data_IF_403808175251
#
_entry.id   IF_403808175251
#
_cell.length_a   1.000
_cell.length_b   1.000
_cell.length_c   1.000
_cell.angle_alpha   90.00
_cell.angle_beta   90.00
_cell.angle_gamma   90.00
#
_symmetry.space_group_name_H-M   'P 1'
#
loop_
_entity.id
_entity.type
_entity.pdbx_description
1 polymer ?
#
# COMPACT_ATOMS: atom_id res chain seq x y z
N UNK A 1 19.81 -3.02 -22.77
CA UNK A 1 18.53 -1.94 -22.87
C UNK A 1 18.79 -0.73 -21.66
N UNK A 2 19.44 -0.09 -22.35
CA UNK A 2 19.80 1.34 -21.58
C UNK A 2 18.49 2.68 -21.68
N UNK A 3 18.66 2.89 -20.10
CA UNK A 3 17.70 4.35 -19.50
C UNK A 3 18.07 5.28 -20.46
N UNK A 4 17.03 6.03 -21.26
CA UNK A 4 17.11 7.44 -22.60
C UNK A 4 16.78 8.37 -21.52
N UNK A 5 15.63 8.09 -21.30
CA UNK A 5 14.72 9.17 -20.84
C UNK A 5 13.77 9.09 -19.42
N UNK A 6 13.48 9.38 -18.79
CA UNK A 6 12.54 9.84 -17.45
C UNK A 6 11.62 10.85 -17.87
N UNK A 7 10.24 10.46 -17.89
CA UNK A 7 9.33 11.08 -18.41
C UNK A 7 8.26 11.61 -17.30
N UNK A 8 7.81 12.59 -17.01
CA UNK A 8 6.93 12.58 -15.83
C UNK A 8 5.47 13.06 -16.79
N UNK A 9 4.40 12.57 -15.16
CA UNK A 9 3.03 12.74 -15.84
C UNK A 9 2.18 13.45 -14.32
N UNK A 10 0.86 13.47 -14.76
CA UNK A 10 0.18 13.43 -13.50
C UNK A 10 -1.15 12.78 -14.29
N UNK A 11 -1.84 12.61 -13.11
CA UNK A 11 -3.06 11.50 -13.62
C UNK A 11 -3.82 12.69 -12.67
N UNK A 12 -5.45 12.37 -12.89
CA UNK A 12 -6.69 12.71 -11.99
C UNK A 12 -8.05 11.32 -12.16
N UNK A 13 -8.10 10.30 -11.15
CA UNK A 13 -8.83 8.91 -11.23
C UNK A 13 -9.93 10.21 -9.75
N UNK A 14 -11.11 10.41 -10.37
CA UNK A 14 -12.30 10.87 -9.54
C UNK A 14 -12.66 8.93 -8.70
N UNK A 15 -13.02 9.54 -7.43
CA UNK A 15 -13.38 8.58 -7.09
C UNK A 15 -15.11 8.07 -6.75
N UNK A 16 -15.56 6.81 -6.60
CA UNK A 16 -16.85 6.56 -6.73
C UNK A 16 -17.77 7.31 -5.32
N UNK A 17 -17.17 7.43 -4.16
CA UNK A 17 -17.45 8.28 -2.99
C UNK A 17 -16.15 8.96 -2.79
N UNK A 18 -16.33 9.85 -1.71
CA UNK A 18 -15.56 10.72 -1.10
C UNK A 18 -14.88 9.71 0.04
N UNK A 19 -13.22 9.41 0.12
CA UNK A 19 -12.42 8.70 0.78
C UNK A 19 -12.28 9.08 2.03
N UNK A 20 -12.95 9.02 3.27
CA UNK A 20 -12.62 9.76 4.50
C UNK A 20 -11.75 8.87 5.53
N UNK A 21 -10.97 9.87 6.30
CA UNK A 21 -9.95 9.13 7.26
C UNK A 21 -10.15 10.27 8.49
N UNK A 22 -9.18 9.72 9.58
CA UNK A 22 -8.98 10.43 10.91
C UNK A 22 -8.28 11.64 10.48
N UNK A 23 -7.25 11.69 9.19
CA UNK A 23 -6.39 12.95 8.69
C UNK A 23 -7.16 13.63 7.80
N UNK A 24 -7.64 13.12 6.90
CA UNK A 24 -8.08 13.98 5.55
C UNK A 24 -9.35 13.15 4.91
N UNK A 25 -9.77 14.01 3.93
CA UNK A 25 -11.17 13.82 3.25
C UNK A 25 -10.46 14.21 1.25
N UNK A 26 -10.85 13.46 0.39
CA UNK A 26 -10.63 13.08 -1.16
C UNK A 26 -11.28 12.72 -1.58
N UNK A 27 -11.64 13.28 -2.91
CA UNK A 27 -13.11 13.22 -4.10
C UNK A 27 -11.85 12.39 -5.02
N UNK A 28 -10.56 12.88 -5.12
CA UNK A 28 -9.67 11.75 -6.50
C UNK A 28 -9.02 11.59 -6.42
N UNK A 29 -7.99 10.21 -6.51
CA UNK A 29 -6.57 10.03 -6.83
C UNK A 29 -5.78 11.40 -7.66
N UNK A 30 -4.78 11.89 -7.40
CA UNK A 30 -4.05 12.65 -8.08
C UNK A 30 -2.46 12.15 -8.11
N UNK A 31 -2.26 11.15 -9.00
CA UNK A 31 -0.52 10.65 -8.65
C UNK A 31 0.15 11.20 -9.56
N UNK A 32 1.49 11.23 -9.40
CA UNK A 32 2.54 11.22 -10.20
C UNK A 32 2.84 10.09 -10.76
N UNK A 33 2.93 10.43 -12.34
CA UNK A 33 3.42 8.90 -13.19
C UNK A 33 4.66 9.41 -13.93
N UNK A 34 5.72 7.77 -13.63
CA UNK A 34 6.71 8.39 -14.06
C UNK A 34 6.71 6.91 -15.10
N UNK A 35 7.35 7.70 -16.23
CA UNK A 35 7.58 6.55 -17.60
C UNK A 35 9.25 6.32 -18.17
N UNK A 36 9.89 5.52 -17.90
CA UNK A 36 11.17 5.12 -18.15
C UNK A 36 11.42 4.77 -19.44
N UNK A 37 11.90 5.29 -20.51
CA UNK A 37 12.09 4.88 -21.84
C UNK A 37 13.44 4.33 -21.83
N UNK A 38 13.34 3.43 -22.84
CA UNK A 38 15.15 2.49 -23.23
C UNK A 38 15.25 2.73 -24.39
N UNK A 39 16.74 2.87 -24.75
CA UNK A 39 17.33 2.27 -26.42
C UNK A 39 16.19 1.48 -27.46
N UNK A 40 15.60 0.43 -26.65
CA UNK A 40 14.86 -0.55 -27.20
C UNK A 40 13.40 -0.40 -27.70
N UNK A 41 12.74 1.00 -27.28
CA UNK A 41 11.76 1.38 -27.15
C UNK A 41 10.89 0.82 -26.35
N UNK A 42 11.05 0.20 -25.43
CA UNK A 42 10.60 -0.23 -23.84
C UNK A 42 10.16 1.02 -23.44
N UNK A 43 9.41 0.59 -22.55
CA UNK A 43 9.19 1.95 -21.69
C UNK A 43 8.38 0.90 -20.60
N UNK A 44 9.00 1.39 -18.76
CA UNK A 44 8.48 1.20 -17.79
C UNK A 44 8.08 1.92 -16.81
N UNK A 45 6.71 1.86 -16.79
CA UNK A 45 5.86 2.79 -15.47
C UNK A 45 5.42 2.33 -14.30
N UNK A 46 5.40 3.20 -13.34
CA UNK A 46 5.79 3.41 -12.03
C UNK A 46 4.54 5.02 -11.99
N UNK A 47 3.92 4.98 -10.22
CA UNK A 47 3.21 5.70 -9.95
C UNK A 47 3.63 6.37 -8.68
N UNK A 48 3.38 7.60 -8.28
CA UNK A 48 3.48 8.12 -6.59
C UNK A 48 2.64 8.88 -6.42
N UNK A 49 1.58 8.02 -5.27
CA UNK A 49 0.55 9.26 -4.69
C UNK A 49 1.32 10.20 -3.79
N UNK A 50 0.81 11.43 -3.83
CA UNK A 50 1.33 12.51 -3.03
C UNK A 50 0.64 12.42 -1.89
N UNK A 51 1.18 11.71 -0.38
CA UNK A 51 0.31 11.39 0.32
C UNK A 51 1.22 12.29 1.47
N UNK A 52 0.83 13.58 1.83
CA UNK A 52 1.67 14.74 2.65
C UNK A 52 1.68 14.34 4.29
N UNK A 53 0.40 13.67 4.66
CA UNK A 53 -0.13 13.85 5.77
C UNK A 53 0.79 12.03 6.31
N UNK A 54 0.93 10.99 5.58
CA UNK A 54 1.77 9.67 5.71
C UNK A 54 3.38 9.69 5.54
N UNK A 55 3.50 9.75 4.31
CA UNK A 55 4.80 9.99 4.22
C UNK A 55 5.54 11.44 3.86
N UNK A 56 5.05 12.62 4.05
CA UNK A 56 5.24 14.01 4.12
C UNK A 56 5.55 14.40 2.46
N UNK A 57 5.55 13.29 1.38
CA UNK A 57 5.59 13.53 0.37
C UNK A 57 4.46 14.31 -0.51
N UNK A 58 4.58 15.64 -1.30
CA UNK A 58 3.82 16.51 -1.90
C UNK A 58 3.95 16.11 -3.56
N UNK A 59 3.38 16.64 -4.51
CA UNK A 59 3.18 16.22 -5.62
C UNK A 59 4.89 17.55 -6.35
N UNK A 60 5.05 18.31 -5.89
CA UNK A 60 6.20 18.97 -6.12
C UNK A 60 7.54 18.22 -5.28
N UNK A 61 7.61 17.76 -4.35
CA UNK A 61 8.51 17.20 -3.86
C UNK A 61 8.80 15.47 -4.64
N UNK A 62 7.55 15.29 -4.94
CA UNK A 62 7.79 14.15 -6.11
C UNK A 62 8.74 14.55 -6.89
N UNK A 63 8.57 15.26 -8.00
CA UNK A 63 8.57 15.60 -9.21
C UNK A 63 9.84 15.92 -8.87
N UNK A 64 10.31 17.13 -8.31
CA UNK A 64 11.88 17.39 -7.82
C UNK A 64 12.83 16.61 -7.44
N UNK A 65 12.23 15.42 -6.62
CA UNK A 65 12.99 14.23 -6.17
C UNK A 65 13.30 13.64 -7.62
N UNK A 66 12.64 13.35 -8.55
CA UNK A 66 12.59 12.88 -10.08
C UNK A 66 13.44 13.57 -10.64
N UNK A 67 13.23 14.40 -10.65
CA UNK A 67 13.84 15.15 -12.21
C UNK A 67 15.39 15.79 -11.79
N UNK A 68 15.51 16.20 -10.07
CA UNK A 68 16.52 17.09 -10.13
C UNK A 68 17.91 15.81 -9.93
N UNK A 69 17.26 14.38 -9.27
CA UNK A 69 17.89 13.50 -7.99
C UNK A 69 18.33 12.75 -9.09
N UNK A 70 16.70 12.06 -9.11
CA UNK A 70 16.59 10.60 -9.83
C UNK A 70 17.08 10.05 -11.05
N UNK A 71 16.32 10.79 -11.61
CA UNK A 71 16.67 10.83 -13.43
C UNK A 71 18.16 10.99 -13.67
N UNK A 72 18.67 11.59 -13.02
CA UNK A 72 20.56 12.23 -13.20
C UNK A 72 21.29 11.22 -12.81
N UNK A 73 20.75 10.26 -12.16
CA UNK A 73 21.28 9.06 -11.47
C UNK A 73 21.41 7.99 -12.36
N UNK A 74 20.25 7.48 -13.13
CA UNK A 74 19.47 6.51 -13.60
C UNK A 74 19.85 6.51 -15.55
N UNK A 75 19.70 7.74 -15.90
CA UNK A 75 19.56 8.16 -17.63
C UNK A 75 20.83 7.70 -17.47
N UNK A 76 21.18 6.45 -18.81
CA UNK A 76 22.59 6.21 -19.80
C UNK A 76 22.86 4.62 -18.61
N UNK A 77 22.57 4.45 -17.62
CA UNK A 77 22.82 2.71 -17.04
C UNK A 77 21.68 1.63 -17.65
N UNK A 78 22.17 0.80 -17.78
CA UNK A 78 21.62 -0.52 -18.53
C UNK A 78 20.64 -1.26 -17.23
N UNK A 79 19.58 -1.55 -17.50
CA UNK A 79 18.55 -2.44 -17.40
C UNK A 79 19.10 -3.11 -16.32
N UNK A 80 19.95 -4.06 -17.21
CA UNK A 80 20.59 -6.02 -17.36
C UNK A 80 21.45 -5.29 -15.60
N UNK A 81 22.43 -4.24 -15.17
CA UNK A 81 22.89 -3.79 -14.27
C UNK A 81 22.03 -3.85 -13.13
N UNK A 82 21.00 -4.60 -12.46
CA UNK A 82 19.74 -4.07 -11.90
C UNK A 82 20.14 -3.85 -10.27
N UNK A 83 21.36 -4.20 -9.65
CA UNK A 83 21.41 -4.28 -8.29
C UNK A 83 21.72 -3.42 -8.38
N UNK A 84 22.92 -3.03 -9.34
CA UNK A 84 23.96 -1.60 -9.23
C UNK A 84 22.94 -0.20 -9.50
N UNK A 85 22.12 -0.67 -10.14
CA UNK A 85 20.55 0.50 -9.98
C UNK A 85 19.77 0.87 -9.21
N UNK A 86 19.45 -0.20 -8.44
CA UNK A 86 18.70 -0.26 -7.25
C UNK A 86 19.39 0.52 -6.12
N UNK A 87 20.78 0.15 -5.85
CA UNK A 87 22.03 0.40 -5.19
C UNK A 87 21.75 2.17 -5.59
N UNK A 88 22.04 2.39 -6.23
CA UNK A 88 21.97 4.35 -7.04
C UNK A 88 21.30 4.74 -6.68
N UNK A 89 19.38 4.32 -6.91
CA UNK A 89 18.33 5.01 -6.95
C UNK A 89 18.18 4.87 -5.26
N UNK A 90 18.12 3.99 -4.15
CA UNK A 90 18.80 4.49 -3.09
C UNK A 90 19.34 5.13 -2.42
N UNK A 91 20.52 5.89 -2.64
CA UNK A 91 21.24 6.24 -2.79
C UNK A 91 21.38 7.66 -2.81
N UNK A 92 20.99 8.38 -3.97
CA UNK A 92 20.56 9.12 -4.33
C UNK A 92 20.72 10.66 -3.68
N UNK A 93 19.24 9.84 -3.44
CA UNK A 93 18.96 11.34 -2.19
C UNK A 93 18.23 10.81 -0.93
N UNK A 94 18.13 11.08 0.26
CA UNK A 94 17.66 10.70 1.19
C UNK A 94 15.76 10.52 1.82
N UNK A 95 15.15 9.90 2.04
CA UNK A 95 13.96 10.01 2.14
C UNK A 95 13.44 9.59 0.73
N UNK A 96 12.21 10.78 0.41
CA UNK A 96 11.44 10.98 -0.62
C UNK A 96 10.82 9.26 -0.99
N UNK A 97 10.29 8.55 -0.11
CA UNK A 97 10.21 7.37 -0.73
C UNK A 97 9.28 7.15 -1.88
N UNK A 98 8.17 7.62 -1.65
CA UNK A 98 7.20 7.74 -2.79
C UNK A 98 7.69 8.19 -4.24
N UNK A 99 8.63 8.95 -4.05
CA UNK A 99 9.04 9.39 -5.33
C UNK A 99 10.43 7.80 -5.92
N UNK A 100 11.21 7.45 -5.01
CA UNK A 100 11.89 6.17 -5.41
C UNK A 100 10.74 4.92 -5.90
N UNK A 101 9.78 4.81 -4.95
CA UNK A 101 9.25 4.01 -5.20
C UNK A 101 8.29 3.74 -6.63
N UNK A 102 8.11 5.07 -7.20
CA UNK A 102 7.40 5.20 -8.93
C UNK A 102 8.70 4.88 -9.45
N UNK A 103 10.10 5.21 -9.04
CA UNK A 103 10.73 4.69 -10.21
C UNK A 103 11.62 3.43 -10.08
N UNK A 104 11.59 2.41 -8.83
CA UNK A 104 11.64 1.64 -8.34
C UNK A 104 10.57 0.21 -9.34
N UNK A 105 9.62 0.59 -9.18
CA UNK A 105 7.99 -0.30 -9.71
C UNK A 105 8.61 0.00 -11.74
N UNK A 106 8.74 1.33 -12.10
CA UNK A 106 9.02 1.24 -13.60
C UNK A 106 10.24 0.49 -13.97
N UNK A 107 11.58 0.16 -13.22
CA UNK A 107 12.42 -0.08 -13.14
C UNK A 107 12.26 -1.77 -12.99
N UNK A 108 11.67 -2.19 -12.13
CA UNK A 108 11.23 -3.59 -12.14
C UNK A 108 10.77 -4.43 -13.03
N UNK A 109 9.67 -3.07 -13.71
CA UNK A 109 8.86 -3.52 -15.17
C UNK A 109 9.74 -3.80 -16.31
N UNK A 110 10.88 -2.37 -16.48
CA UNK A 110 11.76 -2.75 -17.61
C UNK A 110 12.75 -4.08 -17.41
N UNK A 111 13.10 -4.33 -16.70
CA UNK A 111 13.67 -5.79 -16.03
C UNK A 111 13.03 -7.23 -16.16
N UNK A 112 11.45 -6.72 -15.97
CA UNK A 112 10.91 -8.00 -16.29
C UNK A 112 10.63 -8.17 -17.63
N UNK A 113 10.45 -6.70 -18.71
CA UNK A 113 10.24 -7.01 -20.20
C UNK A 113 11.56 -7.05 -21.20
N UNK A 114 12.79 -6.75 -19.87
CA UNK A 114 14.08 -7.64 -20.51
C UNK A 114 14.16 -8.95 -20.52
N UNK A 115 13.80 -9.71 -19.66
CA UNK A 115 13.87 -10.96 -19.90
C UNK A 115 12.12 -11.67 -20.44
N UNK A 116 11.60 -11.02 -20.34
CA UNK A 116 9.74 -11.71 -20.48
C UNK A 116 9.43 -12.28 -19.60
N UNK A 117 9.77 -11.86 -18.57
CA UNK A 117 9.17 -12.55 -17.51
C UNK A 117 8.16 -11.70 -16.85
N UNK A 118 7.15 -11.94 -16.29
CA UNK A 118 6.27 -10.63 -15.00
C UNK A 118 6.79 -11.09 -13.90
N UNK A 119 7.11 -9.78 -13.19
CA UNK A 119 7.81 -9.33 -12.18
C UNK A 119 7.74 -10.12 -10.82
N UNK A 120 5.97 -10.96 -10.72
CA UNK A 120 5.75 -11.93 -9.73
C UNK A 120 6.80 -12.59 -9.47
N UNK A 121 6.93 -13.66 -10.88
CA UNK A 121 7.78 -15.04 -11.08
C UNK A 121 9.20 -14.34 -10.54
N UNK A 122 9.63 -13.04 -11.04
CA UNK A 122 11.28 -13.04 -10.67
C UNK A 122 11.31 -13.09 -9.06
N UNK A 123 10.34 -12.32 -8.68
CA UNK A 123 10.21 -12.05 -6.90
C UNK A 123 10.00 -13.30 -6.04
N UNK A 124 9.42 -14.72 -6.90
CA UNK A 124 9.24 -15.66 -6.31
C UNK A 124 8.27 -16.85 -6.45
N UNK A 125 7.19 -16.17 -7.14
CA UNK A 125 5.69 -16.78 -8.04
C UNK A 125 4.87 -17.43 -6.97
N UNK A 126 4.75 -17.30 -5.94
CA UNK A 126 3.74 -18.16 -4.75
C UNK A 126 2.05 -18.45 -5.44
N UNK A 127 1.50 -17.30 -5.65
CA UNK A 127 -0.04 -17.32 -5.82
C UNK A 127 -0.32 -16.80 -7.80
N UNK A 128 -1.06 -16.88 -8.14
CA UNK A 128 -1.81 -16.34 -8.90
C UNK A 128 -2.98 -15.28 -8.86
N UNK A 129 -3.86 -15.42 -7.86
CA UNK A 129 -4.84 -14.25 -7.53
C UNK A 129 -4.10 -14.41 -5.96
N UNK A 130 -5.46 -12.92 -5.54
CA UNK A 130 -4.70 -12.35 -3.71
C UNK A 130 -6.82 -12.44 -3.54
N UNK A 131 -6.93 -11.90 -2.21
CA UNK A 131 -8.31 -11.41 -2.22
C UNK A 131 -7.77 -10.32 -1.39
N UNK A 132 -8.43 -9.61 -1.49
CA UNK A 132 -8.35 -8.25 -0.42
C UNK A 132 -9.65 -7.83 0.36
N UNK A 133 -9.22 -6.87 1.15
CA UNK A 133 -10.48 -6.28 2.20
C UNK A 133 -10.90 -5.14 1.15
N UNK A 134 -11.70 -4.39 1.74
CA UNK A 134 -12.63 -3.27 1.41
C UNK A 134 -12.39 -2.02 2.84
N UNK A 135 -11.89 -0.66 2.50
CA UNK A 135 -12.23 0.42 3.11
C UNK A 135 -13.63 0.73 3.77
N UNK A 136 -13.73 0.79 4.80
CA UNK A 136 -14.87 1.79 5.36
C UNK A 136 -14.90 3.20 6.01
N UNK A 137 -14.64 4.03 5.42
CA UNK A 137 -14.63 5.49 5.89
C UNK A 137 -15.21 5.66 7.30
N UNK A 138 -14.59 6.76 7.98
CA UNK A 138 -14.90 6.85 9.16
C UNK A 138 -16.92 8.00 8.69
N UNK A 139 -17.59 7.87 9.20
CA UNK A 139 -18.56 8.49 8.89
C UNK A 139 -19.66 8.11 10.10
N UNK A 140 -21.06 8.73 10.33
CA UNK A 140 -22.28 8.21 11.56
C UNK A 140 -22.52 6.55 11.29
N UNK A 141 -22.80 5.93 12.43
CA UNK A 141 -22.84 4.76 12.65
C UNK A 141 -23.93 4.17 11.08
N UNK A 142 -25.27 4.89 11.13
CA UNK A 142 -26.12 4.39 9.87
C UNK A 142 -25.62 4.42 8.72
N UNK A 143 -24.24 5.28 8.68
CA UNK A 143 -23.51 5.44 6.71
C UNK A 143 -22.71 4.64 7.21
N UNK A 144 -21.69 4.19 8.10
CA UNK A 144 -20.82 2.64 8.14
C UNK A 144 -21.67 1.62 8.07
N UNK A 145 -23.15 1.27 8.25
CA UNK A 145 -23.25 -0.36 8.30
C UNK A 145 -23.79 -0.35 6.44
N UNK A 146 -24.64 1.13 6.06
CA UNK A 146 -25.10 1.02 4.86
C UNK A 146 -23.54 0.71 3.69
N UNK A 147 -22.16 1.34 4.21
CA UNK A 147 -21.24 0.78 3.40
C UNK A 147 -21.10 -0.24 3.57
N UNK A 148 -20.61 -0.89 5.21
CA UNK A 148 -20.68 -1.94 5.16
C UNK A 148 -21.15 -3.27 4.35
N UNK A 149 -22.91 -3.54 4.40
CA UNK A 149 -23.70 -4.39 3.94
C UNK A 149 -23.41 -4.05 2.38
N UNK A 150 -23.14 -2.54 1.30
CA UNK A 150 -23.07 -3.00 0.19
C UNK A 150 -21.64 -3.87 0.38
N UNK A 151 -20.39 -3.63 0.85
CA UNK A 151 -19.85 -4.05 0.69
C UNK A 151 -19.55 -5.57 0.71
N UNK A 152 -20.44 -6.08 1.61
CA UNK A 152 -21.20 -7.30 2.04
C UNK A 152 -22.05 -8.02 0.62
N UNK A 153 -22.95 -7.19 0.07
CA UNK A 153 -23.32 -7.44 -1.14
C UNK A 153 -23.05 -7.58 -2.25
N UNK A 154 -21.62 -6.97 -2.44
CA UNK A 154 -20.60 -6.53 -3.46
C UNK A 154 -19.62 -8.12 -3.64
N UNK A 155 -20.02 -8.60 -2.03
CA UNK A 155 -19.05 -9.96 -2.11
C UNK A 155 -17.78 -9.71 -1.05
N UNK A 156 -17.45 -8.88 -0.65
CA UNK A 156 -16.76 -8.53 0.51
C UNK A 156 -16.91 -9.77 1.66
N UNK A 157 -15.94 -10.20 2.11
CA UNK A 157 -15.75 -10.88 3.35
C UNK A 157 -14.92 -10.34 5.20
N UNK A 158 -14.11 -9.68 4.27
CA UNK A 158 -13.46 -8.56 5.24
C UNK A 158 -13.48 -7.20 4.95
N UNK A 159 -13.51 -6.71 6.31
CA UNK A 159 -14.20 -4.64 6.38
C UNK A 159 -13.00 -4.60 7.17
N UNK A 160 -12.32 -3.70 6.09
CA UNK A 160 -10.74 -2.45 6.86
C UNK A 160 -11.97 -1.28 7.57
N UNK A 161 -11.96 -1.38 8.82
CA UNK A 161 -13.04 -0.06 9.24
C UNK A 161 -11.88 0.95 10.26
N UNK A 162 -12.31 2.31 9.80
CA UNK A 162 -11.53 3.66 9.80
C UNK A 162 -12.07 3.75 11.54
N UNK A 163 -11.29 4.17 11.99
CA UNK A 163 -11.20 4.67 14.07
C UNK A 163 -10.23 5.29 14.13
N UNK A 164 -10.13 5.65 15.22
CA UNK A 164 -9.31 6.70 15.75
C UNK A 164 -9.80 7.80 16.28
N UNK A 165 -11.11 8.64 16.28
CA UNK A 165 -11.39 9.64 16.07
C UNK A 165 -11.48 10.18 17.83
N UNK A 166 -12.81 9.22 18.08
CA UNK A 166 -13.82 9.34 19.08
C UNK A 166 -14.21 8.03 19.56
N UNK A 167 -12.92 7.43 20.97
CA UNK A 167 -13.52 6.03 21.05
C UNK A 167 -14.62 5.34 21.30
N UNK A 168 -15.42 6.12 22.12
CA UNK A 168 -16.89 5.84 22.54
C UNK A 168 -17.95 5.60 21.70
N UNK A 169 -17.55 6.38 20.15
CA UNK A 169 -18.12 6.80 19.03
C UNK A 169 -17.39 5.75 18.10
N UNK A 170 -16.41 5.20 17.79
CA UNK A 170 -15.91 3.83 17.28
C UNK A 170 -16.35 3.00 17.65
N UNK A 171 -16.31 2.15 19.31
CA UNK A 171 -17.26 1.09 19.87
C UNK A 171 -18.61 1.18 19.30
N UNK A 172 -19.56 2.43 19.79
CA UNK A 172 -20.88 2.59 18.42
C UNK A 172 -20.73 1.68 17.11
N UNK A 173 -19.76 2.63 16.21
CA UNK A 173 -19.86 2.39 15.01
C UNK A 173 -19.34 0.60 14.88
N UNK A 174 -17.98 0.45 15.37
CA UNK A 174 -18.09 -1.29 14.92
C UNK A 174 -18.96 -1.81 15.70
N UNK A 175 -19.68 -1.57 16.69
CA UNK A 175 -20.81 -2.61 17.32
C UNK A 175 -22.40 -2.66 16.65
N UNK A 176 -22.37 -1.75 15.83
CA UNK A 176 -23.72 -1.41 14.98
C UNK A 176 -23.33 -2.10 13.56
N UNK A 177 -21.76 -2.49 13.12
CA UNK A 177 -20.99 -2.89 12.17
C UNK A 177 -21.31 -4.47 12.09
N UNK A 178 -21.27 -4.63 13.37
CA UNK A 178 -21.25 -6.08 14.06
C UNK A 178 -22.35 -6.98 13.91
N UNK A 179 -23.11 -5.97 14.51
CA UNK A 179 -24.81 -6.20 14.63
C UNK A 179 -24.81 -6.36 12.80
N UNK A 180 -24.64 -5.63 12.31
CA UNK A 180 -25.52 -6.07 10.86
C UNK A 180 -25.15 -6.85 10.22
N UNK A 181 -23.66 -7.53 10.35
CA UNK A 181 -23.34 -8.18 8.96
C UNK A 181 -22.77 -9.51 9.50
N UNK A 182 -22.96 -10.67 8.49
CA UNK A 182 -22.38 -11.47 8.77
C UNK A 182 -21.43 -12.36 10.08
N UNK A 183 -21.99 -13.01 10.70
CA UNK A 183 -20.90 -13.36 11.92
C UNK A 183 -19.75 -13.38 11.37
N UNK A 184 -19.44 -14.23 10.28
CA UNK A 184 -17.85 -14.93 9.90
C UNK A 184 -17.69 -13.72 9.11
N UNK A 185 -17.71 -11.84 8.92
CA UNK A 185 -17.01 -11.57 8.17
C UNK A 185 -16.54 -11.08 9.13
N UNK A 186 -14.86 -11.21 8.70
CA UNK A 186 -13.71 -10.46 9.05
C UNK A 186 -13.87 -8.60 9.28
N UNK A 187 -13.65 -8.41 10.48
CA UNK A 187 -13.35 -7.12 10.91
C UNK A 187 -11.61 -7.24 11.60
N UNK A 188 -11.13 -6.12 10.49
CA UNK A 188 -9.75 -4.78 10.68
C UNK A 188 -10.21 -3.89 11.07
N UNK A 189 -9.59 -3.30 11.77
CA UNK A 189 -9.54 -1.97 12.45
C UNK A 189 -8.52 -1.07 12.17
N UNK A 190 -8.18 0.43 11.83
CA UNK A 190 -7.30 1.19 11.59
C UNK A 190 -7.64 2.45 12.55
N UNK A 191 -6.50 2.43 13.43
CA UNK A 191 -6.41 3.67 14.35
C UNK A 191 -5.77 4.72 13.56
N UNK A 192 -5.01 4.66 12.90
CA UNK A 192 -4.49 5.90 12.32
C UNK A 192 -3.31 6.46 12.83
N UNK A 193 -2.70 5.96 14.41
CA UNK A 193 -2.00 6.49 15.02
C UNK A 193 -3.17 7.42 15.77
N UNK A 194 -3.81 6.90 16.18
CA UNK A 194 -4.95 8.22 17.09
C UNK A 194 -5.21 7.61 18.99
N UNK A 195 -4.55 6.85 19.00
CA UNK A 195 -4.78 6.83 20.46
C UNK A 195 -3.47 6.76 21.12
N UNK A 196 -3.38 7.20 22.63
CA UNK A 196 -2.41 6.58 23.43
C UNK A 196 -2.11 5.23 24.07
N UNK A 197 -0.99 4.54 24.13
CA UNK A 197 -0.72 3.40 24.56
C UNK A 197 -1.69 2.73 24.96
N UNK A 198 -2.63 3.41 26.79
CA UNK A 198 -2.88 2.95 28.11
C UNK A 198 -4.79 3.28 27.04
N UNK A 199 -5.02 4.20 26.10
CA UNK A 199 -6.03 4.18 25.81
C UNK A 199 -6.34 2.91 24.68
N UNK A 200 -5.26 3.02 24.17
CA UNK A 200 -5.36 1.81 22.95
C UNK A 200 -5.97 0.47 23.54
N UNK A 201 -4.85 0.08 24.85
CA UNK A 201 -5.30 -1.33 25.53
C UNK A 201 -6.97 -1.13 25.64
N UNK A 202 -6.68 -0.39 27.02
CA UNK A 202 -8.70 0.07 27.56
C UNK A 202 -9.66 -0.03 26.22
N UNK A 203 -9.40 0.83 24.92
CA UNK A 203 -9.86 0.04 24.27
C UNK A 203 -10.27 -1.30 23.16
N UNK A 204 -9.05 -1.70 23.00
CA UNK A 204 -9.06 -2.87 22.51
C UNK A 204 -9.46 -3.90 23.51
N UNK A 205 -9.26 -4.12 24.09
CA UNK A 205 -9.50 -4.77 25.51
C UNK A 205 -11.52 -5.07 25.74
N UNK A 206 -12.02 -3.37 25.70
CA UNK A 206 -13.58 -2.77 25.70
C UNK A 206 -14.09 -3.75 24.43
N UNK A 207 -13.30 -3.72 23.31
CA UNK A 207 -13.98 -4.24 22.14
C UNK A 207 -13.92 -4.99 22.21
N UNK A 208 -13.14 -6.27 22.80
CA UNK A 208 -13.07 -7.49 22.61
C UNK A 208 -14.11 -8.08 23.59
N UNK A 209 -14.14 -7.64 25.11
CA UNK A 209 -15.12 -8.23 26.27
C UNK A 209 -16.34 -7.97 25.24
N UNK A 210 -16.98 -6.93 24.89
CA UNK A 210 -18.44 -6.97 23.66
C UNK A 210 -18.50 -7.81 22.72
N UNK A 211 -17.44 -8.99 22.04
CA UNK A 211 -17.44 -9.55 21.17
C UNK A 211 -17.38 -9.12 19.57
N UNK A 212 -16.91 -7.83 19.82
CA UNK A 212 -16.41 -7.29 18.41
C UNK A 212 -15.45 -8.68 17.31
N UNK A 213 -14.44 -9.53 17.94
CA UNK A 213 -13.76 -10.11 17.14
C UNK A 213 -13.36 -9.93 16.04
N UNK A 214 -12.36 -9.15 16.83
CA UNK A 214 -11.15 -8.20 15.40
C UNK A 214 -9.78 -8.87 15.24
N UNK A 215 -9.57 -9.27 14.21
CA UNK A 215 -8.63 -9.64 13.29
C UNK A 215 -7.47 -9.11 13.87
N UNK A 216 -7.28 -7.75 13.73
CA UNK A 216 -6.32 -6.91 14.18
C UNK A 216 -6.43 -5.41 14.35
N UNK A 217 -5.39 -4.90 14.96
CA UNK A 217 -5.38 -3.14 15.34
C UNK A 217 -4.61 -2.60 14.60
N UNK A 218 -4.60 -1.67 13.02
CA UNK A 218 -3.41 -1.43 12.24
C UNK A 218 -3.04 0.38 13.46
N UNK A 219 -2.14 -0.04 13.74
CA UNK A 219 -1.04 1.30 13.97
C UNK A 219 -1.87 2.22 14.90
N UNK A 220 -1.82 1.72 16.35
CA UNK A 220 -3.01 2.39 17.81
C UNK A 220 -2.55 3.77 17.89
N UNK A 221 -1.05 3.57 17.69
CA UNK A 221 -0.25 4.27 18.34
C UNK A 221 0.54 5.50 17.67
N UNK A 222 1.12 6.36 18.08
CA UNK A 222 2.13 7.12 17.24
C UNK A 222 3.41 6.71 16.36
N UNK A 223 3.66 6.68 15.11
CA UNK A 223 4.69 6.08 14.25
C UNK A 223 5.76 5.68 15.27
N UNK A 224 6.17 7.26 15.96
CA UNK A 224 7.55 7.22 16.43
C UNK A 224 7.61 6.23 17.90
N UNK A 225 6.75 5.78 18.34
CA UNK A 225 6.53 5.37 19.89
C UNK A 225 6.65 3.69 19.44
N UNK A 226 7.83 3.07 19.57
CA UNK A 226 7.75 1.65 19.18
C UNK A 226 7.77 1.32 20.66
N UNK A 227 8.21 1.75 21.72
CA UNK A 227 7.79 1.47 22.73
C UNK A 227 6.20 1.64 23.30
N UNK A 228 5.34 2.27 23.24
CA UNK A 228 4.35 2.66 23.08
C UNK A 228 3.39 1.33 22.52
N UNK A 229 3.97 1.29 21.05
CA UNK A 229 3.26 -0.07 20.30
C UNK A 229 3.33 -1.29 20.91
N UNK A 230 4.77 -1.57 21.64
CA UNK A 230 5.09 -2.91 22.47
C UNK A 230 4.44 -3.02 23.11
N UNK A 231 3.74 -1.95 23.88
CA UNK A 231 2.81 -1.71 25.42
C UNK A 231 1.72 -2.65 24.91
N UNK A 232 1.25 -1.82 23.90
CA UNK A 232 0.04 -2.46 23.29
C UNK A 232 -0.11 -3.54 23.02
N UNK A 233 0.81 -4.58 22.27
CA UNK A 233 0.98 -5.90 21.63
C UNK A 233 0.91 -6.33 23.10
N UNK A 234 1.55 -6.28 23.91
CA UNK A 234 1.68 -7.27 25.20
C UNK A 234 0.60 -6.93 26.27
N UNK A 235 -0.57 -6.52 26.00
CA UNK A 235 -1.49 -6.14 26.77
C UNK A 235 -2.76 -6.42 26.52
N UNK A 236 -3.35 -6.07 24.89
CA UNK A 236 -4.53 -5.81 23.91
C UNK A 236 -4.08 -7.99 23.79
N UNK A 237 -5.67 -8.10 23.77
CA UNK A 237 -5.87 -9.18 23.12
C UNK A 237 -6.35 -9.31 21.80
N UNK A 238 -6.54 -8.21 20.79
CA UNK A 238 -6.47 -8.26 19.60
C UNK A 238 -5.10 -7.53 19.16
N UNK A 239 -4.43 -8.47 18.09
CA UNK A 239 -3.25 -8.36 17.14
C UNK A 239 -3.09 -7.11 16.38
N UNK A 240 -1.46 -6.90 17.24
CA UNK A 240 -1.19 -5.44 16.37
C UNK A 240 -0.19 -5.76 14.79
N UNK A 241 -1.24 -5.01 14.06
CA UNK A 241 -0.70 -4.58 13.31
C UNK A 241 0.65 -3.26 12.80
N UNK A 242 1.62 -3.10 12.62
CA UNK A 242 2.69 -2.03 12.56
C UNK A 242 2.58 -1.47 11.05
N UNK A 243 2.13 -0.25 10.72
CA UNK A 243 1.96 0.50 9.39
C UNK A 243 3.08 1.56 9.81
N UNK A 244 2.46 2.60 9.95
CA UNK A 244 3.09 3.87 10.19
C UNK A 244 4.44 3.62 10.98
N UNK A 245 4.53 3.02 11.68
CA UNK A 245 6.36 2.41 11.94
C UNK A 245 7.12 2.00 11.14
N UNK A 246 6.38 1.65 10.07
CA UNK A 246 7.69 0.87 9.66
C UNK A 246 8.02 1.12 7.99
N UNK A 247 8.51 2.27 7.95
CA UNK A 247 9.02 2.85 6.75
C UNK A 247 10.59 2.33 5.78
N UNK A 248 10.80 0.90 6.37
CA UNK A 248 11.97 0.92 6.14
C UNK A 248 12.53 -0.77 6.34
N UNK A 249 13.34 -1.21 5.78
CA UNK A 249 13.77 -2.58 6.25
C UNK A 249 14.33 -2.54 7.54
N UNK A 250 15.06 -1.38 7.75
CA UNK A 250 16.00 -1.08 9.31
C UNK A 250 14.43 -1.14 10.86
N UNK A 251 13.83 -0.18 9.95
CA UNK A 251 12.16 -0.27 11.36
C UNK A 251 11.47 -1.52 11.22
N UNK A 252 11.51 -1.68 10.74
CA UNK A 252 11.00 -3.29 10.04
C UNK A 252 11.24 -4.35 11.03
N UNK A 253 12.84 -4.54 10.85
CA UNK A 253 13.81 -5.13 12.13
C UNK A 253 13.54 -4.82 13.09
N UNK A 254 13.53 -3.85 13.61
CA UNK A 254 13.89 -2.83 15.27
C UNK A 254 12.01 -3.30 15.64
N UNK A 255 11.25 -3.37 15.33
CA UNK A 255 9.68 -3.58 14.95
C UNK A 255 9.83 -5.34 15.25
N UNK A 256 10.44 -6.06 14.99
CA UNK A 256 10.34 -7.59 14.88
C UNK A 256 11.33 -8.01 16.10
N UNK A 257 12.33 -7.22 16.39
CA UNK A 257 13.50 -7.17 17.20
C UNK A 257 12.92 -7.27 18.55
N UNK A 258 11.87 -6.23 18.74
CA UNK A 258 11.59 -5.52 19.80
C UNK A 258 10.33 -6.83 20.51
N UNK A 259 9.34 -7.09 19.35
CA UNK A 259 8.22 -7.81 19.36
C UNK A 259 7.14 -6.73 19.77
N UNK A 260 7.27 -5.79 18.99
CA UNK A 260 6.72 -4.42 19.05
C UNK A 260 5.33 -4.19 18.45
N UNK A 261 5.33 -5.38 17.20
CA UNK A 261 3.77 -5.57 16.35
C UNK A 261 3.81 -7.15 16.52
N UNK A 262 2.66 -8.09 16.11
CA UNK A 262 2.30 -9.00 15.93
C UNK A 262 2.58 -9.13 14.39
N UNK A 263 1.91 -8.11 13.60
CA UNK A 263 1.92 -7.92 11.78
C UNK A 263 2.79 -6.95 11.33
N UNK A 264 3.14 -7.05 9.97
CA UNK A 264 4.29 -5.81 9.63
C UNK A 264 3.09 -5.42 8.36
N UNK A 265 2.86 -4.47 8.24
CA UNK A 265 2.29 -3.43 6.87
C UNK A 265 3.53 -3.27 5.85
N UNK A 266 3.52 -3.88 4.69
CA UNK A 266 4.28 -3.16 3.67
C UNK A 266 3.73 -2.47 2.79
N UNK A 267 3.49 -0.95 2.55
CA UNK A 267 3.46 -0.30 1.67
C UNK A 267 4.59 0.26 0.25
N UNK A 268 4.37 0.28 -0.18
CA UNK A 268 5.86 0.57 -1.44
C UNK A 268 5.82 2.15 -1.09
N UNK A 269 5.00 2.94 -1.30
CA UNK A 269 5.26 4.66 -0.71
C UNK A 269 5.97 4.46 0.26
N UNK A 270 6.06 4.39 1.41
CA UNK A 270 6.32 3.79 2.43
C UNK A 270 7.88 3.72 2.09
N UNK A 271 8.36 2.16 2.02
CA UNK A 271 9.44 1.42 1.94
C UNK A 271 10.53 1.83 0.76
N UNK A 272 9.97 2.64 -0.21
CA UNK A 272 10.46 3.30 -1.48
C UNK A 272 10.43 2.35 -2.59
N UNK A 273 9.56 1.34 -2.88
CA UNK A 273 9.63 0.44 -3.87
C UNK A 273 9.80 -1.22 -3.58
N UNK A 274 9.73 -1.72 -4.85
CA UNK A 274 9.70 -3.24 -4.34
C UNK A 274 11.09 -3.94 -4.31
N UNK A 275 11.96 -3.05 -4.21
CA UNK A 275 13.43 -3.57 -3.85
C UNK A 275 13.09 -3.62 -2.46
N UNK A 276 13.26 -2.61 -1.70
CA UNK A 276 13.21 -2.67 -0.37
C UNK A 276 11.59 -3.22 0.68
N UNK A 277 10.86 -3.10 -0.02
CA UNK A 277 9.74 -4.50 0.51
C UNK A 277 9.84 -5.71 0.29
N UNK A 278 11.32 -6.37 -0.76
CA UNK A 278 11.25 -7.98 -0.89
C UNK A 278 12.20 -8.05 0.61
N UNK A 279 13.22 -7.00 1.18
CA UNK A 279 13.72 -6.89 1.80
C UNK A 279 13.06 -7.16 3.44
N UNK A 280 11.82 -6.56 3.98
CA UNK A 280 11.06 -6.14 4.86
C UNK A 280 10.39 -7.59 4.63
N UNK A 281 9.62 -8.56 3.35
CA UNK A 281 9.32 -9.57 3.34
C UNK A 281 10.32 -10.79 3.82
N UNK A 282 11.72 -10.67 3.28
CA UNK A 282 11.92 -12.03 3.72
C UNK A 282 12.75 -11.35 5.42
N UNK A 283 12.87 -10.49 5.77
CA UNK A 283 13.29 -10.08 7.28
C UNK A 283 11.99 -10.95 7.79
N UNK A 284 10.94 -10.89 7.90
CA UNK A 284 9.33 -11.10 8.14
C UNK A 284 9.64 -12.88 7.90
N UNK A 285 10.17 -13.12 7.41
CA UNK A 285 10.28 -14.83 6.87
C UNK A 285 10.85 -15.51 7.78
N UNK A 286 12.06 -14.76 8.12
CA UNK A 286 13.09 -15.18 9.17
C UNK A 286 12.74 -14.86 10.72
N UNK A 287 12.07 -13.83 10.99
CA UNK A 287 11.51 -14.05 12.24
C UNK A 287 9.86 -14.70 12.60
N UNK A 288 9.55 -15.10 11.51
CA UNK A 288 8.48 -15.81 11.53
C UNK A 288 6.92 -14.55 11.77
N UNK A 289 7.27 -13.58 11.01
CA UNK A 289 6.22 -12.57 11.25
C UNK A 289 5.64 -12.32 10.06
N UNK A 290 4.00 -12.32 10.25
CA UNK A 290 3.36 -12.37 9.18
C UNK A 290 3.32 -10.61 8.75
N UNK A 291 3.05 -11.16 7.08
CA UNK A 291 2.86 -9.39 6.62
C UNK A 291 1.51 -9.10 5.95
N UNK A 292 1.11 -7.89 6.26
CA UNK A 292 -0.15 -6.87 5.60
C UNK A 292 0.81 -6.84 3.82
N UNK A 293 0.30 -6.58 2.97
CA UNK A 293 0.59 -5.56 2.01
C UNK A 293 -0.58 -4.76 1.73
N UNK A 294 -0.53 -3.31 2.03
CA UNK A 294 -1.19 -2.16 1.73
C UNK A 294 -0.85 -1.36 0.73
N UNK A 295 -1.96 -0.49 0.53
CA UNK A 295 -1.97 0.78 -0.28
C UNK A 295 -1.87 2.22 0.19
N UNK A 296 -1.36 3.36 -0.46
CA UNK A 296 -2.14 4.53 -0.06
C UNK A 296 -3.89 4.72 -0.87
N UNK A 297 -4.33 5.64 -0.63
CA UNK A 297 -5.13 6.32 -2.32
C UNK A 297 -4.16 6.24 -3.41
N UNK A 298 -4.27 5.22 -3.87
CA UNK A 298 -3.61 5.23 -5.13
C UNK A 298 -4.05 4.63 -6.43
N UNK A 299 -3.91 5.06 -7.23
CA UNK A 299 -4.46 4.59 -8.72
C UNK A 299 -3.79 2.77 -9.14
N UNK A 300 -3.72 2.61 -10.35
CA UNK A 300 -3.86 1.29 -10.80
C UNK A 300 -2.13 0.62 -10.53
N UNK A 301 -1.01 1.56 -11.03
CA UNK A 301 0.28 1.21 -11.69
C UNK A 301 0.67 0.83 -10.22
N UNK A 302 0.92 1.35 -9.33
CA UNK A 302 1.24 1.16 -7.78
C UNK A 302 0.92 0.33 -7.23
N UNK A 303 -0.40 -0.13 -7.31
CA UNK A 303 -1.35 -0.62 -6.75
C UNK A 303 -0.97 -2.54 -7.52
N UNK A 304 -0.97 -2.41 -8.39
CA UNK A 304 -0.51 -3.12 -9.66
C UNK A 304 0.86 -4.08 -9.19
N UNK A 305 1.78 -3.12 -8.78
CA UNK A 305 3.41 -3.46 -8.08
C UNK A 305 3.25 -4.38 -6.93
N UNK A 306 2.87 -3.71 -6.35
CA UNK A 306 2.30 -4.92 -4.58
C UNK A 306 1.15 -5.58 -5.12
N UNK A 307 0.28 -6.02 -5.76
CA UNK A 307 0.00 -7.18 -6.20
C UNK A 307 0.75 -8.28 -6.68
N UNK A 308 1.74 -7.88 -7.78
CA UNK A 308 2.68 -8.82 -7.88
C UNK A 308 3.69 -9.32 -6.62
N UNK A 309 4.28 -8.25 -5.77
CA UNK A 309 4.84 -8.85 -4.72
C UNK A 309 4.17 -9.54 -3.69
N UNK A 310 2.58 -9.36 -3.54
CA UNK A 310 1.49 -10.27 -2.64
C UNK A 310 1.54 -11.67 -3.53
N UNK A 311 1.70 -11.43 -4.55
CA UNK A 311 1.96 -13.17 -5.47
C UNK A 311 3.18 -13.55 -5.30
N UNK A 312 3.58 -12.87 -5.28
CA UNK A 312 5.26 -13.46 -5.32
C UNK A 312 5.84 -14.04 -3.82
N UNK A 313 5.22 -13.56 -3.12
CA UNK A 313 6.02 -13.97 -1.51
C UNK A 313 4.53 -14.62 -0.72
N UNK A 314 4.72 -15.97 -0.01
CA UNK A 314 3.71 -16.57 1.29
C UNK A 314 3.28 -15.98 2.38
N UNK A 315 4.88 -15.12 2.96
CA UNK A 315 4.41 -14.22 3.96
C UNK A 315 3.63 -12.95 4.25
N UNK A 316 3.37 -12.54 2.62
CA UNK A 316 1.83 -12.18 2.95
C UNK A 316 0.90 -12.61 2.53
N UNK A 317 0.18 -12.78 3.84
CA UNK A 317 -1.03 -13.44 4.37
C UNK A 317 -2.21 -12.84 4.37
N UNK A 318 -2.35 -10.93 4.30
CA UNK A 318 -2.84 -10.23 4.60
C UNK A 318 -2.59 -8.81 2.95
N UNK A 319 -4.30 -8.55 2.77
CA UNK A 319 -3.98 -7.51 1.25
C UNK A 319 -4.87 -6.36 1.87
N UNK A 320 -4.58 -5.16 1.62
CA UNK A 320 -5.41 -4.32 1.38
C UNK A 320 -5.24 -3.29 0.32
N UNK A 321 -5.77 -4.04 -1.07
CA UNK A 321 -5.26 -3.32 -2.01
C UNK A 321 -6.61 -3.05 -2.65
N UNK A 322 -7.17 -1.92 -2.08
CA UNK A 322 -9.01 -1.38 -2.66
C UNK A 322 -8.80 -0.15 -3.73
N UNK A 323 -7.47 0.25 -3.64
CA UNK A 323 -7.55 1.75 -4.37
C UNK A 323 -8.12 1.54 -5.57
N UNK A 324 -7.94 0.52 -6.85
CA UNK A 324 -8.63 0.51 -7.96
C UNK A 324 -9.85 0.69 -8.09
N UNK A 325 -10.57 -0.12 -7.06
CA UNK A 325 -12.04 -0.41 -7.10
C UNK A 325 -12.68 0.75 -6.10
N UNK A 326 -12.12 1.73 -5.52
CA UNK A 326 -12.61 2.86 -4.96
C UNK A 326 -12.43 4.13 -6.07
N UNK A 327 -12.23 3.73 -7.38
CA UNK A 327 -11.80 4.94 -8.41
C UNK A 327 -13.11 4.54 -9.26
N UNK A 328 -13.67 5.89 -9.66
CA UNK A 328 -15.08 5.59 -10.55
C UNK A 328 -14.45 4.49 -12.25
N UNK A 329 -13.66 5.24 -12.31
CA UNK A 329 -12.87 4.89 -13.55
C UNK A 329 -11.40 3.95 -13.58
N UNK A 330 -10.73 3.43 -14.28
CA UNK A 330 -9.39 2.94 -14.51
C UNK A 330 -8.81 3.31 -15.92
N UNK A 331 -8.71 4.36 -15.83
CA UNK A 331 -7.13 4.91 -17.12
C UNK A 331 -6.48 3.91 -17.64
N UNK A 332 -5.61 3.08 -16.91
CA UNK A 332 -4.06 1.96 -17.34
C UNK A 332 -4.87 1.14 -17.75
N UNK A 333 -4.38 0.95 -18.93
CA UNK A 333 -3.78 -0.61 -19.78
C UNK A 333 -3.31 -1.34 -19.76
N UNK A 334 -4.09 -2.64 -19.30
CA UNK A 334 -3.35 -3.97 -19.04
C UNK A 334 -2.78 -3.92 -17.79
N UNK A 335 -1.73 -4.65 -16.56
CA UNK A 335 -1.88 -4.79 -15.62
C UNK A 335 -2.57 -6.20 -15.08
N UNK A 336 -2.30 -6.05 -13.53
CA UNK A 336 -3.52 -6.93 -12.70
C UNK A 336 -4.98 -6.70 -12.86
N UNK A 337 -5.60 -7.99 -13.12
CA UNK A 337 -7.25 -7.80 -13.07
C UNK A 337 -7.88 -7.31 -11.51
N UNK A 338 -9.13 -6.34 -11.12
CA UNK A 338 -9.47 -5.91 -10.04
C UNK A 338 -10.78 -6.35 -10.22
N UNK A 339 -11.40 -7.42 -9.48
CA UNK A 339 -12.67 -8.29 -9.76
C UNK A 339 -13.37 -8.16 -8.31
N UNK A 340 -13.95 -7.25 -7.76
CA UNK A 340 -14.08 -6.87 -6.51
C UNK A 340 -13.38 -7.09 -5.37
N UNK A 341 -13.34 -8.38 -4.53
CA UNK A 341 -12.43 -8.47 -3.13
C UNK A 341 -11.17 -9.31 -4.17
N UNK A 342 -11.24 -9.82 -5.66
CA UNK A 342 -10.39 -11.07 -6.16
C UNK A 342 -9.90 -9.93 -7.08
N UNK A 343 -8.30 -10.59 -7.00
CA UNK A 343 -7.16 -9.59 -7.98
C UNK A 343 -6.47 -10.88 -8.77
N UNK A 344 -6.36 -10.67 -10.17
CA UNK A 344 -5.58 -11.60 -10.62
C UNK A 344 -4.76 -10.69 -11.27
N UNK A 345 -3.13 -11.50 -10.53
CA UNK A 345 -1.57 -10.98 -11.63
C UNK A 345 -1.63 -10.94 -12.89
N UNK A 346 -0.98 -10.11 -13.61
CA UNK A 346 -0.32 -10.33 -14.67
C UNK A 346 -0.15 -11.43 -15.24
N UNK A 347 0.12 -12.44 -16.10
CA UNK A 347 1.22 -13.04 -16.57
C UNK A 347 2.05 -12.33 -17.68
N UNK A 348 1.72 -11.47 -18.43
CA UNK A 348 2.63 -10.33 -19.04
C UNK A 348 3.74 -10.31 -18.67
N UNK A 349 5.21 -10.02 -19.61
CA UNK A 349 6.20 -9.39 -19.05
C UNK A 349 6.13 -8.46 -18.54
N UNK A 350 7.43 -7.84 -17.27
CA UNK A 350 7.31 -6.77 -16.60
C UNK A 350 5.89 -6.76 -15.31
N UNK A 351 5.72 -5.45 -14.98
CA UNK A 351 3.88 -5.43 -14.62
C UNK A 351 2.89 -5.36 -15.22
N UNK A 352 3.29 -5.70 -16.63
CA UNK A 352 1.82 -5.84 -17.63
C UNK A 352 1.09 -4.81 -18.25
N UNK A 353 1.58 -3.43 -17.61
CA UNK A 353 1.08 -2.19 -18.16
C UNK A 353 1.53 -1.86 -19.50
N UNK A 354 0.69 -1.79 -19.88
CA UNK A 354 0.64 -1.07 -21.94
C UNK A 354 0.52 -0.07 -21.98
N UNK A 355 0.14 0.62 -21.49
CA UNK A 355 0.29 2.38 -21.04
C UNK A 355 -1.43 2.89 -20.07
N UNK A 356 -1.42 4.18 -20.49
CA UNK A 356 -2.48 5.03 -19.99
C UNK A 356 -3.69 5.54 -20.91
N UNK A 357 -4.42 5.76 -21.06
CA UNK A 357 -5.70 6.01 -22.15
C UNK A 357 -5.19 7.50 -22.81
N UNK A 358 -5.30 7.79 -23.70
CA UNK A 358 -4.88 8.94 -24.57
C UNK A 358 -5.88 10.18 -23.42
N UNK A 359 -5.32 10.92 -23.61
CA UNK A 359 -6.16 12.16 -22.94
C UNK A 359 -6.56 12.06 -20.96
N UNK A 360 -6.08 10.67 -20.44
CA UNK A 360 -6.15 11.08 -19.09
C UNK A 360 -4.83 11.26 -18.53
N UNK A 361 -3.59 11.34 -18.96
CA UNK A 361 -2.24 11.87 -18.51
C UNK A 361 -1.68 13.02 -18.71
N UNK A 362 -1.31 14.20 -18.26
CA UNK A 362 -1.21 15.47 -18.50
C UNK A 362 0.62 15.72 -18.10
N UNK A 363 1.24 15.25 -19.12
CA UNK A 363 2.90 15.55 -19.49
C UNK A 363 3.18 16.51 -18.81
N UNK A 364 4.57 16.57 -18.04
CA UNK A 364 5.45 17.72 -17.65
C UNK A 364 6.38 18.07 -18.35
N UNK A 365 6.72 19.01 -18.42
CA UNK A 365 7.33 19.66 -19.29
C UNK A 365 9.22 19.34 -18.24
#
# INVERSE_FOLDING_TARGET
MKITEVRLGLISVPLRVPFKTALRSVSSVEDVIVEIHTDTGAVGYGEAPPTGVITGDTTGAIIGAIRDHIAKTIIGRDVDDFEDLMIALNACIQKNTSAKAAVDMALWDLYGQLYKIPVYKLMGGAKKSIVTDITISVNDPEEMVRDALNAIDRGYDCLKVKVGKEPEKDIARLSAIRAAVPKETCIRIDANQGWTPKEAVRILNGMQERGLDLEFVEQPVKAHDFEGLKYVTERSYVPVLADESVFSPQDALTIMQMGAADLVNIKLMKCGGLYNALKIASAAEVYGVECMIGCMLEAKISVNAAVHLACAKQIITRVDLDGPVLCSEDPILGGAVFNEKEITVSNEPGLGIKGIEPGKIKYLD
#
